data_IF_307730511301
#
_entry.id   IF_307730511301
#
_cell.length_a   1.000
_cell.length_b   1.000
_cell.length_c   1.000
_cell.angle_alpha   90.00
_cell.angle_beta   90.00
_cell.angle_gamma   90.00
#
_symmetry.space_group_name_H-M   'P 1'
#
loop_
_entity.id
_entity.type
_entity.pdbx_description
1 polymer ?
#
# COMPACT_ATOMS: atom_id res chain seq x y z
N UNK A 1 13.34 -30.11 12.81
CA UNK A 1 11.97 -28.98 13.64
C UNK A 1 11.27 -28.75 12.98
N UNK A 2 9.82 -29.59 13.46
CA UNK A 2 8.71 -29.30 12.64
C UNK A 2 8.35 -27.84 12.36
N UNK A 3 8.07 -27.04 11.14
CA UNK A 3 7.61 -25.71 10.99
C UNK A 3 6.40 -25.53 11.89
N UNK A 4 6.12 -24.53 12.90
CA UNK A 4 4.53 -24.56 13.14
C UNK A 4 3.98 -23.65 12.02
N UNK A 5 2.59 -24.17 11.56
CA UNK A 5 1.84 -23.20 10.58
C UNK A 5 1.59 -22.22 11.38
N UNK A 6 1.86 -21.25 10.19
CA UNK A 6 1.15 -19.65 10.65
C UNK A 6 -0.28 -19.69 11.39
N UNK A 7 -0.38 -18.95 12.31
CA UNK A 7 -1.48 -18.90 12.89
C UNK A 7 -1.80 -17.53 13.52
N UNK A 8 -1.24 -16.56 12.65
CA UNK A 8 -1.82 -15.45 13.26
C UNK A 8 -3.19 -14.76 12.18
N UNK A 9 -4.16 -14.73 13.12
CA UNK A 9 -5.70 -14.12 12.16
C UNK A 9 -5.42 -13.27 11.04
N UNK A 10 -4.84 -12.19 11.73
CA UNK A 10 -4.78 -10.84 10.96
C UNK A 10 -3.29 -10.98 9.67
N UNK A 11 -3.06 -12.01 9.85
CA UNK A 11 -2.18 -11.95 8.36
C UNK A 11 -3.01 -12.90 7.09
N UNK A 12 -4.32 -13.42 7.51
CA UNK A 12 -4.89 -13.89 6.74
C UNK A 12 -5.52 -12.87 5.64
N UNK A 13 -5.96 -12.87 4.45
CA UNK A 13 -6.13 -11.55 4.00
C UNK A 13 -8.00 -11.75 3.79
N UNK A 14 -8.62 -12.81 3.91
CA UNK A 14 -9.79 -13.34 4.08
C UNK A 14 -10.42 -12.50 5.24
N UNK A 15 -10.10 -13.35 6.77
CA UNK A 15 -10.20 -11.72 7.81
C UNK A 15 -9.92 -10.70 8.05
N UNK A 16 -8.92 -10.46 7.66
CA UNK A 16 -8.87 -8.69 7.88
C UNK A 16 -9.51 -7.71 6.60
N UNK A 17 -9.53 -8.14 5.29
CA UNK A 17 -10.36 -7.51 4.71
C UNK A 17 -11.74 -7.46 5.30
N UNK A 18 -12.49 -8.73 5.65
CA UNK A 18 -13.94 -8.98 6.02
C UNK A 18 -13.99 -8.01 7.15
N UNK A 19 -12.99 -8.01 8.29
CA UNK A 19 -12.97 -7.02 9.09
C UNK A 19 -13.10 -5.51 8.85
N UNK A 20 -12.05 -5.50 7.78
CA UNK A 20 -12.10 -3.49 7.58
C UNK A 20 -13.19 -2.96 7.09
N UNK A 21 -13.51 -3.90 6.00
CA UNK A 21 -14.53 -3.32 4.95
C UNK A 21 -15.88 -3.55 5.56
N UNK A 22 -16.21 -4.23 6.46
CA UNK A 22 -17.66 -4.28 7.24
C UNK A 22 -17.04 -3.18 8.10
N UNK A 23 -16.18 -3.35 8.89
CA UNK A 23 -16.04 -2.02 9.64
C UNK A 23 -16.52 -0.65 8.86
N UNK A 24 -15.71 -0.38 7.78
CA UNK A 24 -15.92 1.14 6.79
C UNK A 24 -17.07 1.54 6.30
N UNK A 25 -18.04 0.27 5.95
CA UNK A 25 -19.43 -0.04 4.98
C UNK A 25 -19.95 0.37 6.45
N UNK A 26 -20.46 -0.44 6.95
CA UNK A 26 -21.26 0.27 8.08
C UNK A 26 -20.99 1.29 8.93
N UNK A 27 -19.82 2.02 9.34
CA UNK A 27 -19.55 3.37 9.35
C UNK A 27 -20.24 4.26 8.19
N UNK A 28 -20.05 4.18 7.11
CA UNK A 28 -20.24 4.88 5.91
C UNK A 28 -22.12 4.96 5.97
N UNK A 29 -22.61 3.41 5.82
CA UNK A 29 -23.77 3.36 5.94
C UNK A 29 -24.99 4.23 7.38
N UNK A 30 -24.06 3.88 8.65
CA UNK A 30 -25.16 4.04 9.52
C UNK A 30 -24.96 5.23 10.08
N UNK A 31 -23.96 6.23 9.60
CA UNK A 31 -23.45 8.10 9.59
C UNK A 31 -24.57 8.55 9.24
N UNK A 32 -25.64 9.37 9.66
CA UNK A 32 -26.48 10.33 9.74
C UNK A 32 -26.14 11.23 8.26
N UNK A 33 -26.88 11.65 7.49
CA UNK A 33 -26.99 12.72 6.31
C UNK A 33 -26.50 13.88 6.98
N UNK A 34 -26.96 14.50 7.70
CA UNK A 34 -26.66 15.59 8.73
C UNK A 34 -25.45 15.39 8.95
N UNK A 35 -25.05 14.24 9.37
CA UNK A 35 -23.37 14.50 9.98
C UNK A 35 -22.06 14.37 8.60
N UNK A 36 -22.89 14.27 7.64
CA UNK A 36 -21.67 14.72 6.20
C UNK A 36 -21.73 15.89 5.88
N UNK A 37 -22.76 16.25 6.27
CA UNK A 37 -22.76 17.94 5.52
C UNK A 37 -22.12 18.87 6.90
N UNK A 38 -21.99 18.02 8.24
CA UNK A 38 -22.12 19.19 9.18
C UNK A 38 -19.90 18.39 9.52
N UNK A 39 -19.83 17.39 9.41
CA UNK A 39 -18.55 16.88 9.20
C UNK A 39 -17.72 17.42 8.42
N UNK A 40 -18.18 16.56 6.98
CA UNK A 40 -17.51 16.70 5.79
C UNK A 40 -17.98 17.75 4.33
N UNK A 41 -18.98 18.25 4.92
CA UNK A 41 -19.13 19.41 4.05
C UNK A 41 -19.91 19.14 2.51
N UNK A 42 -20.26 17.39 3.00
CA UNK A 42 -20.71 16.78 1.52
C UNK A 42 -22.18 15.93 1.52
N UNK A 43 -22.71 15.85 0.18
CA UNK A 43 -24.27 15.23 0.48
C UNK A 43 -23.61 13.64 1.02
N UNK A 44 -24.51 13.14 1.68
CA UNK A 44 -24.41 11.59 1.80
C UNK A 44 -25.24 10.70 0.64
N UNK A 45 -24.36 10.01 -0.14
CA UNK A 45 -24.74 9.41 -1.51
C UNK A 45 -24.87 8.01 -1.07
N UNK A 46 -24.58 7.09 -0.21
CA UNK A 46 -24.85 6.16 0.53
C UNK A 46 -26.07 5.97 0.78
N UNK A 47 -26.88 5.21 0.22
CA UNK A 47 -28.28 4.81 0.55
C UNK A 47 -28.71 3.44 0.52
N UNK A 48 -29.84 3.18 1.40
CA UNK A 48 -30.26 1.31 0.98
C UNK A 48 -30.12 0.81 -0.63
N UNK A 49 -31.09 1.65 -1.35
CA UNK A 49 -30.90 1.51 -3.25
C UNK A 49 -29.50 1.46 -3.67
N UNK A 50 -28.24 1.63 -2.67
CA UNK A 50 -27.07 1.21 -3.80
C UNK A 50 -25.99 0.60 -2.54
N UNK A 51 -26.38 0.66 -1.50
CA UNK A 51 -25.42 -0.49 -0.79
C UNK A 51 -24.67 -1.67 -1.09
N UNK A 52 -25.58 -1.98 -2.44
CA UNK A 52 -25.35 -3.53 -2.76
C UNK A 52 -23.62 -3.58 -3.40
N UNK A 53 -23.26 -2.31 -4.14
CA UNK A 53 -22.55 -2.22 -5.05
C UNK A 53 -21.23 -1.65 -4.18
N UNK A 54 -21.20 -1.35 -2.77
CA UNK A 54 -20.37 -1.83 -1.88
C UNK A 54 -19.97 -2.89 -1.42
N UNK A 55 -21.12 -3.81 -1.14
CA UNK A 55 -21.17 -5.01 -0.24
C UNK A 55 -20.42 -6.23 -1.49
N UNK A 56 -21.20 -6.04 -2.53
CA UNK A 56 -20.78 -7.62 -3.72
C UNK A 56 -19.20 -7.61 -4.35
N UNK A 57 -18.64 -6.55 -4.19
CA UNK A 57 -16.95 -6.31 -4.42
C UNK A 57 -16.18 -7.24 -2.95
N UNK A 58 -17.19 -6.70 -2.21
CA UNK A 58 -15.92 -7.87 -0.98
C UNK A 58 -16.22 -8.94 -0.75
N UNK A 59 -17.94 -9.47 -1.13
CA UNK A 59 -18.53 -10.96 -1.46
C UNK A 59 -17.15 -11.38 -2.14
N UNK A 60 -17.09 -10.97 -3.12
CA UNK A 60 -16.70 -11.71 -4.60
C UNK A 60 -14.86 -11.54 -4.13
N UNK A 61 -14.33 -10.40 -3.46
CA UNK A 61 -12.94 -10.74 -3.15
C UNK A 61 -12.49 -11.85 -2.24
N UNK A 62 -13.49 -11.90 -1.29
CA UNK A 62 -13.44 -13.15 -0.04
C UNK A 62 -13.89 -14.74 -0.61
N UNK A 63 -15.12 -14.86 -1.46
CA UNK A 63 -15.14 -15.74 -2.43
C UNK A 63 -13.99 -16.07 -3.02
N UNK A 64 -13.27 -15.35 -3.80
CA UNK A 64 -11.79 -15.66 -4.26
C UNK A 64 -11.18 -15.91 -3.44
N UNK A 65 -10.73 -15.41 -2.37
CA UNK A 65 -9.68 -16.00 -1.59
C UNK A 65 -9.71 -17.02 -0.78
N UNK A 66 -10.62 -17.55 -0.49
CA UNK A 66 -11.33 -19.24 0.23
C UNK A 66 -11.53 -19.82 -0.75
N UNK A 67 -11.77 -19.43 -2.30
CA UNK A 67 -11.56 -20.47 -3.75
C UNK A 67 -9.75 -21.22 -3.57
N UNK A 68 -9.10 -19.93 -3.42
CA UNK A 68 -7.41 -19.98 -3.33
C UNK A 68 -6.77 -20.94 -2.17
N UNK A 69 -7.64 -20.88 -0.90
CA UNK A 69 -6.90 -21.49 -0.03
C UNK A 69 -7.40 -22.74 0.40
N UNK A 70 -8.79 -23.33 -0.77
CA UNK A 70 -9.12 -24.65 -0.96
C UNK A 70 -8.83 -25.21 -2.09
N UNK A 71 -7.78 -24.32 -3.26
CA UNK A 71 -6.83 -24.92 -4.18
C UNK A 71 -5.87 -24.74 -3.71
N UNK A 72 -5.16 -24.34 -3.15
CA UNK A 72 -3.96 -24.34 -2.29
C UNK A 72 -3.67 -25.22 -1.71
N UNK A 73 -4.55 -25.27 -0.96
CA UNK A 73 -4.73 -26.25 0.23
C UNK A 73 -4.04 -27.62 -0.24
N UNK A 74 -4.68 -28.02 -1.47
CA UNK A 74 -4.84 -29.13 -2.22
C UNK A 74 -3.04 -29.31 -2.85
N UNK A 75 -2.95 -28.48 -3.24
CA UNK A 75 -1.20 -28.35 -3.69
C UNK A 75 -0.41 -28.05 -2.40
N UNK A 76 -0.09 -29.09 -1.72
CA UNK A 76 0.79 -28.82 -0.90
C UNK A 76 2.38 -28.57 -1.68
N UNK A 77 3.26 -27.74 -1.71
CA UNK A 77 4.60 -27.38 -2.14
C UNK A 77 5.51 -28.38 -1.66
N UNK A 78 5.89 -29.32 -2.70
CA UNK A 78 6.59 -30.73 -2.25
C UNK A 78 8.28 -30.09 -1.77
N UNK A 79 8.33 -28.57 -1.39
CA UNK A 79 9.37 -28.24 -0.36
C UNK A 79 9.12 -27.49 0.38
N UNK A 80 8.50 -27.39 2.28
CA UNK A 80 8.36 -26.38 2.54
C UNK A 80 9.93 -25.93 2.84
N UNK A 81 9.99 -24.53 2.64
CA UNK A 81 11.79 -24.00 2.93
C UNK A 81 12.37 -23.76 2.03
N UNK A 82 12.05 -23.97 0.46
CA UNK A 82 12.52 -23.83 -0.68
C UNK A 82 13.56 -21.86 -0.68
N UNK A 83 12.64 -20.66 -0.01
CA UNK A 83 13.24 -19.75 0.02
C UNK A 83 14.28 -19.76 0.60
N UNK A 84 14.23 -19.90 1.51
CA UNK A 84 15.30 -19.95 3.22
C UNK A 84 16.58 -20.94 2.61
N UNK A 85 16.57 -22.00 2.02
CA UNK A 85 17.27 -23.07 1.45
C UNK A 85 18.15 -21.71 0.32
N UNK A 86 17.70 -21.16 -0.38
CA UNK A 86 17.85 -20.24 -1.28
C UNK A 86 18.96 -19.44 -1.24
N UNK A 87 18.16 -18.64 0.37
CA UNK A 87 18.83 -17.73 1.00
C UNK A 87 20.29 -18.24 1.04
N UNK A 88 20.53 -19.24 1.76
CA UNK A 88 22.00 -20.07 2.22
C UNK A 88 22.87 -20.23 1.14
N UNK A 89 22.20 -20.55 -0.42
CA UNK A 89 22.96 -21.07 -1.51
C UNK A 89 23.74 -20.28 -2.17
N UNK A 90 22.68 -18.74 -2.65
CA UNK A 90 22.98 -17.49 -3.18
C UNK A 90 22.95 -16.14 -2.29
N UNK A 91 23.83 -16.55 -1.51
CA UNK A 91 23.72 -15.34 0.03
C UNK A 91 24.80 -14.13 -1.26
N UNK A 92 25.61 -14.47 -1.31
CA UNK A 92 26.13 -13.19 -2.02
C UNK A 92 25.40 -12.47 -3.26
N UNK A 93 24.17 -13.02 -3.93
CA UNK A 93 23.27 -12.74 -5.27
C UNK A 93 22.64 -11.85 -4.23
N UNK A 94 22.01 -12.17 -3.05
CA UNK A 94 20.80 -11.31 -2.69
C UNK A 94 21.15 -9.86 -1.78
N UNK A 95 22.78 -10.53 -1.35
CA UNK A 95 23.23 -8.71 -0.93
C UNK A 95 23.58 -8.11 -1.85
N UNK A 96 23.88 -8.44 -2.88
CA UNK A 96 24.28 -7.72 -4.05
C UNK A 96 22.92 -6.95 -4.25
N UNK A 97 21.91 -7.68 -4.37
CA UNK A 97 20.21 -7.59 -4.68
C UNK A 97 20.23 -6.00 -3.73
N UNK A 98 20.07 -6.46 -2.39
CA UNK A 98 19.80 -5.22 -0.84
C UNK A 98 20.45 -4.38 -1.08
N UNK A 99 21.93 -4.05 -1.79
CA UNK A 99 22.90 -3.14 -2.08
C UNK A 99 22.49 -2.69 -3.30
N UNK A 100 22.34 -3.27 -4.00
CA UNK A 100 21.20 -2.62 -5.51
C UNK A 100 20.35 -1.50 -5.30
N UNK A 101 19.42 -2.50 -4.63
CA UNK A 101 18.03 -1.64 -4.40
C UNK A 101 18.49 -0.24 -3.26
N UNK A 102 19.48 -0.23 -2.24
CA UNK A 102 19.47 0.65 -1.43
C UNK A 102 20.27 1.83 -1.60
N UNK A 103 21.20 1.53 -2.95
CA UNK A 103 21.79 2.56 -3.53
C UNK A 103 20.97 3.73 -5.16
N UNK A 104 19.56 2.14 -5.54
CA UNK A 104 19.05 3.15 -6.29
C UNK A 104 17.74 4.04 -5.48
N UNK A 105 17.17 3.19 -3.83
CA UNK A 105 16.68 4.40 -3.02
C UNK A 105 17.78 5.69 -2.86
N UNK A 106 18.57 5.75 -2.01
CA UNK A 106 19.48 6.64 -2.22
C UNK A 106 19.83 7.66 -3.08
N UNK A 107 19.67 7.01 -4.23
CA UNK A 107 20.09 8.07 -5.75
C UNK A 107 18.48 8.61 -5.77
N UNK A 108 17.33 8.18 -5.55
CA UNK A 108 16.20 8.98 -5.46
C UNK A 108 15.82 9.62 -4.71
N UNK A 109 16.44 9.54 -3.08
CA UNK A 109 16.35 10.60 -2.00
C UNK A 109 17.53 11.65 -2.10
N UNK A 110 18.40 11.24 -2.60
CA UNK A 110 19.64 12.57 -2.96
C UNK A 110 19.10 13.41 -4.52
N UNK A 111 18.33 12.72 -5.80
CA UNK A 111 17.68 13.71 -6.35
C UNK A 111 16.91 14.31 -6.30
N UNK A 112 15.86 13.97 -5.19
CA UNK A 112 14.34 14.95 -4.66
C UNK A 112 15.71 15.86 -3.45
N UNK A 113 16.54 15.83 -2.86
CA UNK A 113 16.83 16.67 -1.95
C UNK A 113 17.70 17.29 -2.94
N UNK A 114 18.02 17.54 -4.05
CA UNK A 114 18.86 18.32 -4.98
C UNK A 114 17.46 19.46 -5.24
N UNK A 115 16.56 18.19 -5.98
CA UNK A 115 15.18 19.32 -6.29
C UNK A 115 14.74 20.58 -5.43
N UNK A 116 14.70 20.09 -4.13
CA UNK A 116 14.57 20.29 -2.93
C UNK A 116 15.35 21.86 -2.75
N UNK A 117 16.50 21.72 -3.25
CA UNK A 117 17.74 22.87 -2.67
C UNK A 117 17.65 23.65 -4.00
N UNK A 118 17.07 23.21 -5.66
CA UNK A 118 17.27 23.98 -6.67
C UNK A 118 15.82 25.17 -6.43
N UNK A 119 14.69 24.11 -5.77
CA UNK A 119 13.45 25.33 -5.67
C UNK A 119 13.40 26.10 -4.59
N UNK A 120 14.85 26.26 -3.90
CA UNK A 120 14.79 27.70 -2.60
C UNK A 120 14.67 26.68 -1.49
N UNK A 121 14.60 25.56 -1.46
CA UNK A 121 14.82 25.16 0.20
C UNK A 121 15.86 25.66 0.94
N UNK A 122 15.21 26.42 2.14
CA UNK A 122 16.21 27.06 3.07
C UNK A 122 16.09 26.06 4.75
N UNK A 123 17.40 26.30 5.56
CA UNK A 123 17.54 25.65 6.93
C UNK A 123 16.71 26.48 7.56
N UNK A 124 16.32 27.88 7.36
CA UNK A 124 15.43 28.86 8.09
C UNK A 124 13.89 27.55 8.13
N UNK A 125 13.49 27.59 6.59
CA UNK A 125 12.47 26.94 6.03
C UNK A 125 12.33 25.72 7.24
N UNK A 126 13.44 24.50 7.01
CA UNK A 126 13.13 23.43 7.91
C UNK A 126 12.98 23.55 9.50
N UNK A 127 13.69 24.75 9.92
CA UNK A 127 13.44 24.94 10.82
C UNK A 127 12.03 25.74 11.48
N UNK A 128 11.33 25.86 10.70
CA UNK A 128 10.43 26.15 10.92
C UNK A 128 8.96 25.51 11.02
N UNK A 129 9.11 24.00 10.10
CA UNK A 129 8.60 23.08 10.17
C UNK A 129 8.61 22.57 11.49
N UNK A 130 10.02 22.07 11.72
CA UNK A 130 9.89 21.82 13.31
C UNK A 130 9.89 22.77 14.39
N UNK A 131 9.62 24.23 14.32
CA UNK A 131 8.99 24.57 15.40
C UNK A 131 7.28 24.62 15.54
N UNK A 132 6.91 24.46 14.06
CA UNK A 132 5.02 24.79 14.14
C UNK A 132 4.90 25.87 13.55
N UNK A 133 6.08 26.08 12.89
CA UNK A 133 5.01 27.42 11.96
C UNK A 133 4.08 27.57 11.29
N UNK A 134 2.40 28.31 11.40
CA UNK A 134 1.77 27.93 10.96
C UNK A 134 2.20 28.98 9.29
N UNK A 135 1.70 27.62 8.74
CA UNK A 135 1.63 27.93 6.82
C UNK A 135 3.25 27.24 6.31
N UNK A 136 3.88 26.70 7.17
CA UNK A 136 5.43 26.30 6.71
C UNK A 136 5.08 25.53 6.12
N UNK A 137 4.35 24.17 5.67
CA UNK A 137 4.26 22.90 5.53
C UNK A 137 3.53 23.24 4.26
N UNK A 138 2.53 24.34 3.89
CA UNK A 138 1.79 24.51 2.66
C UNK A 138 3.22 24.99 1.67
N UNK A 139 3.91 26.02 1.96
CA UNK A 139 4.96 26.67 1.61
C UNK A 139 6.26 25.28 0.77
N UNK A 140 6.26 24.59 1.40
CA UNK A 140 7.03 23.30 0.92
C UNK A 140 6.24 22.66 -0.08
N UNK A 141 4.88 22.38 0.11
CA UNK A 141 4.07 21.56 -0.33
C UNK A 141 3.56 21.96 -2.50
N UNK A 142 3.16 23.26 -2.30
CA UNK A 142 3.15 23.99 -3.17
C UNK A 142 4.60 24.56 -4.42
N UNK A 143 5.45 25.02 -3.73
CA UNK A 143 6.49 25.21 -3.98
C UNK A 143 7.41 23.52 -4.70
N UNK A 144 7.52 22.86 -4.19
CA UNK A 144 7.89 20.82 -4.58
C UNK A 144 7.31 20.33 -5.23
N UNK A 145 6.94 20.92 -6.86
CA UNK A 145 6.02 19.64 -7.32
C UNK A 145 7.62 18.71 -7.65
N UNK A 146 7.49 17.46 -6.92
CA UNK A 146 7.77 16.73 -7.83
C UNK A 146 8.17 15.63 -9.10
N UNK A 147 9.29 16.05 -9.38
CA UNK A 147 9.90 15.32 -10.46
C UNK A 147 9.21 13.65 -10.93
N UNK A 148 8.18 13.58 -11.59
CA UNK A 148 7.61 12.58 -11.48
C UNK A 148 8.84 11.45 -12.51
N UNK A 149 9.01 10.18 -12.44
CA UNK A 149 10.53 9.02 -12.70
C UNK A 149 11.70 9.31 -11.58
N UNK A 150 11.95 10.95 -11.67
CA UNK A 150 13.32 10.74 -10.98
C UNK A 150 12.92 10.41 -9.03
N UNK A 151 12.00 10.69 -8.78
CA UNK A 151 11.66 10.33 -7.58
C UNK A 151 10.99 9.21 -7.15
N UNK A 152 10.53 8.90 -8.34
CA UNK A 152 10.25 7.14 -8.27
C UNK A 152 10.87 6.50 -7.61
N UNK A 153 12.43 6.59 -7.63
CA UNK A 153 13.24 5.87 -7.26
C UNK A 153 13.07 5.83 -5.76
N UNK A 154 12.73 6.49 -5.04
CA UNK A 154 12.25 6.60 -3.87
C UNK A 154 11.85 5.26 -3.79
N UNK A 155 10.99 4.47 -4.37
CA UNK A 155 9.90 3.35 -3.74
C UNK A 155 10.54 1.69 -4.46
N UNK A 156 11.81 2.04 -4.53
CA UNK A 156 12.82 0.99 -4.42
C UNK A 156 13.37 0.59 -3.04
N UNK A 157 13.07 1.26 -2.06
CA UNK A 157 13.37 1.26 -0.63
C UNK A 157 12.12 0.15 -0.47
N UNK A 158 10.81 -0.11 -0.48
CA UNK A 158 9.53 -1.31 -0.35
C UNK A 158 10.54 -2.49 -1.02
N UNK A 159 11.31 -2.71 -1.93
CA UNK A 159 11.63 -4.40 -2.14
C UNK A 159 13.13 -4.46 -1.28
N UNK A 160 13.75 -3.14 -0.90
CA UNK A 160 15.13 -3.18 -0.02
C UNK A 160 15.12 -3.91 1.10
N UNK A 161 13.60 -3.42 1.74
CA UNK A 161 13.21 -3.44 2.90
C UNK A 161 12.64 -4.77 3.16
N UNK A 162 12.05 -5.35 2.72
CA UNK A 162 11.58 -6.78 2.13
C UNK A 162 12.43 -7.53 2.36
N UNK A 163 13.88 -7.43 1.47
CA UNK A 163 14.66 -8.45 1.40
C UNK A 163 15.83 -8.43 2.73
N UNK A 164 16.06 -7.01 2.81
CA UNK A 164 16.78 -7.03 4.22
C UNK A 164 16.48 -7.07 5.14
N UNK A 165 15.28 -7.10 5.73
CA UNK A 165 14.62 -7.65 7.08
C UNK A 165 14.59 -9.23 6.82
N UNK A 166 14.07 -9.93 5.68
CA UNK A 166 13.89 -11.56 5.58
C UNK A 166 15.49 -12.16 6.00
N UNK A 167 16.35 -11.56 5.05
CA UNK A 167 18.11 -11.83 5.00
C UNK A 167 18.35 -11.76 6.27
N UNK A 168 18.10 -10.51 7.15
CA UNK A 168 18.49 -10.73 8.86
C UNK A 168 18.08 -11.25 9.62
N UNK A 169 16.75 -11.39 10.28
CA UNK A 169 15.88 -12.33 10.74
C UNK A 169 16.09 -13.67 10.17
N UNK A 170 16.30 -14.18 9.26
CA UNK A 170 16.31 -15.73 8.80
C UNK A 170 17.98 -16.01 9.08
N UNK A 171 18.84 -14.95 9.28
CA UNK A 171 20.56 -15.22 9.47
C UNK A 171 20.83 -15.20 10.60
N UNK A 172 19.82 -14.12 11.57
CA UNK A 172 19.84 -13.94 12.73
C UNK A 172 21.61 -12.85 12.64
N UNK A 173 21.34 -11.97 11.63
CA UNK A 173 23.02 -11.19 11.18
C UNK A 173 22.23 -9.83 11.29
N UNK A 174 22.84 -8.66 11.95
CA UNK A 174 22.74 -7.17 12.14
C UNK A 174 23.44 -6.56 10.98
N UNK A 175 23.54 -7.25 9.57
CA UNK A 175 24.81 -7.02 8.93
C UNK A 175 23.98 -5.48 8.59
N UNK A 176 22.60 -5.33 7.67
CA UNK A 176 22.05 -4.08 6.88
C UNK A 176 21.38 -3.04 7.93
N UNK A 177 22.16 -2.62 9.31
CA UNK A 177 20.85 -2.13 10.10
C UNK A 177 21.20 -0.78 10.09
N UNK A 178 22.28 -0.44 9.50
CA UNK A 178 22.80 0.76 9.34
C UNK A 178 21.91 1.80 8.24
N UNK A 179 21.67 0.79 6.80
CA UNK A 179 21.19 1.08 5.76
C UNK A 179 19.66 0.90 6.17
N UNK A 180 18.76 -0.25 6.89
CA UNK A 180 17.30 -0.10 7.29
C UNK A 180 17.28 1.50 8.18
N UNK A 181 17.86 1.33 8.75
CA UNK A 181 18.01 2.79 9.35
C UNK A 181 17.67 4.52 8.99
N UNK A 182 18.63 4.31 7.70
CA UNK A 182 18.75 5.52 7.14
C UNK A 182 17.46 5.36 6.75
N UNK A 183 17.43 4.42 5.61
CA UNK A 183 15.91 4.35 4.81
C UNK A 183 14.99 4.86 5.67
N UNK A 184 14.82 4.17 6.37
CA UNK A 184 13.43 4.81 7.67
C UNK A 184 13.24 6.32 7.58
N UNK A 185 14.93 6.36 8.15
CA UNK A 185 14.88 8.11 8.45
C UNK A 185 14.33 8.87 7.47
N UNK A 186 15.05 8.58 6.38
CA UNK A 186 14.80 9.42 5.32
C UNK A 186 13.05 9.09 4.75
N UNK A 187 12.52 7.97 4.97
CA UNK A 187 10.84 8.24 4.80
C UNK A 187 10.31 8.55 5.65
N UNK A 188 10.87 8.78 6.85
CA UNK A 188 10.13 9.55 7.94
C UNK A 188 10.12 11.04 7.82
N UNK A 189 11.10 11.34 7.51
CA UNK A 189 11.64 13.15 6.53
C UNK A 189 10.78 13.22 5.39
N UNK A 190 10.06 12.11 4.17
CA UNK A 190 9.73 12.30 3.69
C UNK A 190 7.80 12.55 3.68
N UNK A 191 7.75 11.37 4.91
CA UNK A 191 6.24 11.52 5.37
C UNK A 191 6.00 12.46 6.55
N UNK A 192 6.73 13.37 6.54
CA UNK A 192 6.67 14.66 7.34
C UNK A 192 6.57 15.96 6.80
N UNK A 193 7.40 15.86 5.74
CA UNK A 193 7.54 16.96 5.09
C UNK A 193 6.42 16.66 3.60
N UNK A 194 6.29 16.07 3.13
CA UNK A 194 5.28 15.72 1.88
C UNK A 194 3.90 15.41 2.53
N UNK A 195 3.60 15.22 3.66
CA UNK A 195 2.65 14.23 4.05
C UNK A 195 2.26 12.87 3.59
N UNK A 196 2.78 12.25 2.60
CA UNK A 196 3.20 11.54 2.26
C UNK A 196 3.03 9.73 3.37
N UNK A 197 2.37 10.02 3.80
CA UNK A 197 2.03 9.23 5.00
C UNK A 197 2.00 7.59 4.83
N UNK A 198 1.28 7.59 3.71
CA UNK A 198 1.52 6.12 3.43
C UNK A 198 2.99 5.40 2.84
N UNK A 199 3.96 6.04 2.56
CA UNK A 199 5.48 5.65 2.25
C UNK A 199 5.56 5.09 3.55
N UNK A 200 5.37 5.28 4.54
CA UNK A 200 6.02 4.66 5.92
C UNK A 200 5.52 3.27 6.18
N UNK A 201 3.76 3.57 5.94
CA UNK A 201 3.49 2.08 6.02
C UNK A 201 3.68 1.07 5.00
N UNK A 202 4.44 1.30 3.97
CA UNK A 202 4.77 0.96 2.75
C UNK A 202 6.02 -0.12 3.49
N UNK A 203 6.66 0.68 4.26
CA UNK A 203 8.20 0.15 4.58
C UNK A 203 7.81 -0.59 6.01
N UNK A 204 6.98 0.04 6.89
CA UNK A 204 6.93 -0.67 8.43
C UNK A 204 5.81 -2.01 8.33
N UNK A 205 4.67 -2.15 7.67
CA UNK A 205 4.05 -2.98 7.55
C UNK A 205 5.08 -4.86 7.08
N UNK A 206 5.52 -4.33 5.88
CA UNK A 206 5.75 -5.36 5.36
C UNK A 206 7.12 -6.02 6.35
N UNK A 207 8.13 -4.87 7.32
CA UNK A 207 9.35 -5.42 7.84
C UNK A 207 8.38 -6.25 9.44
N UNK A 208 7.50 -5.71 8.98
CA UNK A 208 6.79 -6.16 10.91
C UNK A 208 6.24 -7.46 10.62
N UNK A 209 5.49 -7.83 9.14
CA UNK A 209 4.55 -8.91 8.73
C UNK A 209 5.66 -10.12 8.63
N UNK A 210 6.99 -9.75 7.64
CA UNK A 210 8.39 -10.35 8.08
C UNK A 210 8.82 -10.51 9.14
N UNK A 211 9.23 -9.86 10.29
CA UNK A 211 9.90 -10.27 11.56
C UNK A 211 9.01 -11.14 11.88
N UNK A 212 7.78 -10.89 12.25
CA UNK A 212 6.82 -11.94 12.86
C UNK A 212 6.67 -13.45 12.17
N UNK A 213 6.10 -13.63 11.07
CA UNK A 213 6.34 -14.92 10.46
C UNK A 213 7.83 -15.50 10.52
N UNK A 214 8.92 -15.30 10.11
CA UNK A 214 9.91 -15.60 10.38
C UNK A 214 10.36 -15.76 11.86
N UNK A 215 10.15 -15.40 12.83
CA UNK A 215 10.10 -15.55 14.07
C UNK A 215 9.11 -17.09 14.75
N UNK A 216 7.89 -16.71 14.48
CA UNK A 216 6.48 -17.81 14.39
C UNK A 216 7.16 -18.97 14.10
N UNK A 217 7.98 -19.38 12.30
CA UNK A 217 8.55 -19.96 12.22
C UNK A 217 9.42 -20.73 12.87
N UNK A 218 10.46 -19.61 13.34
CA UNK A 218 11.47 -20.44 14.78
C UNK A 218 10.82 -20.72 15.67
N UNK A 219 9.70 -21.60 16.00
CA UNK A 219 9.18 -21.36 16.85
C UNK A 219 9.09 -20.91 18.41
N UNK A 220 9.35 -19.32 18.11
CA UNK A 220 9.32 -17.89 19.40
C UNK A 220 7.96 -18.17 19.04
N UNK A 221 7.61 -18.41 20.55
CA UNK A 221 6.32 -17.36 21.12
C UNK A 221 6.42 -16.41 21.18
N UNK A 222 5.52 -15.49 20.41
CA UNK A 222 5.16 -14.04 20.46
C UNK A 222 4.09 -13.68 21.59
N UNK A 223 4.21 -13.27 22.36
CA UNK A 223 3.19 -12.31 22.90
C UNK A 223 2.14 -11.62 22.52
N UNK A 224 1.24 -11.56 22.79
CA UNK A 224 0.17 -10.48 22.22
C UNK A 224 0.19 -10.21 20.82
N UNK A 225 0.80 -10.91 19.79
CA UNK A 225 0.58 -11.23 17.99
C UNK A 225 -0.87 -10.98 18.27
N UNK A 226 -2.10 -11.26 18.87
CA UNK A 226 -3.30 -11.48 17.89
C UNK A 226 -3.95 -9.84 18.48
N UNK A 227 -3.74 -9.00 19.31
CA UNK A 227 -3.82 -7.81 19.43
C UNK A 227 -3.24 -6.08 18.65
N UNK A 228 -1.90 -7.40 17.85
CA UNK A 228 -1.39 -6.39 17.16
C UNK A 228 -1.88 -5.11 16.23
N UNK A 229 -3.07 -5.66 15.48
CA UNK A 229 -4.42 -4.84 14.60
C UNK A 229 -4.62 -3.65 15.52
N UNK A 230 -5.32 -4.29 17.11
CA UNK A 230 -5.48 -2.93 17.49
C UNK A 230 -4.36 -2.05 18.21
N UNK A 231 -3.32 -2.22 18.29
CA UNK A 231 -1.83 -1.83 18.47
C UNK A 231 -1.31 -0.87 17.39
N UNK A 232 -1.57 -1.31 15.79
CA UNK A 232 -1.22 -0.35 14.84
C UNK A 232 -2.52 0.22 14.66
N UNK A 233 -3.85 0.24 15.19
CA UNK A 233 -4.77 1.21 14.61
C UNK A 233 -4.29 2.66 15.68
N UNK A 234 -4.08 2.19 16.80
CA UNK A 234 -3.87 3.38 17.82
C UNK A 234 -2.77 4.22 17.43
N UNK A 235 -1.89 3.33 17.12
CA UNK A 235 -0.23 3.67 16.55
C UNK A 235 -0.86 4.35 15.34
N UNK A 236 -1.25 4.08 14.09
CA UNK A 236 -1.76 4.83 13.37
C UNK A 236 -2.36 6.33 13.56
N UNK A 237 -3.96 6.14 14.49
CA UNK A 237 -4.41 7.24 14.90
C UNK A 237 -3.21 8.48 15.31
N UNK A 238 -2.77 7.72 16.64
CA UNK A 238 -1.36 8.49 16.84
C UNK A 238 -0.63 9.44 15.79
N UNK A 239 -0.53 8.88 14.99
CA UNK A 239 0.55 9.25 14.02
C UNK A 239 0.10 10.35 13.02
N UNK A 240 -1.32 9.88 12.38
CA UNK A 240 -2.06 10.27 12.00
C UNK A 240 -2.55 12.21 12.53
N UNK A 241 -2.38 11.74 13.70
CA UNK A 241 -3.16 13.05 14.65
C UNK A 241 -1.70 13.90 15.02
N UNK A 242 -0.80 13.90 14.83
CA UNK A 242 0.86 14.37 14.99
C UNK A 242 0.70 14.68 13.67
N UNK A 243 0.76 13.95 12.57
CA UNK A 243 1.17 14.51 11.62
C UNK A 243 -0.35 15.31 11.26
N UNK A 244 -1.25 15.45 11.10
CA UNK A 244 -1.99 16.60 10.85
C UNK A 244 -2.15 17.52 12.07
N UNK A 245 -1.88 17.81 12.92
CA UNK A 245 -1.59 18.91 14.12
C UNK A 245 -0.57 19.65 13.46
N UNK A 246 0.84 19.46 12.88
CA UNK A 246 1.60 20.39 12.23
C UNK A 246 0.74 21.13 10.83
N UNK A 247 0.28 19.92 10.40
CA UNK A 247 -0.10 20.22 8.75
C UNK A 247 -1.32 21.62 8.84
N UNK A 248 -2.67 21.17 9.65
CA UNK A 248 -4.14 21.41 9.22
C UNK A 248 -4.65 22.07 10.78
N UNK A 249 -4.16 21.34 11.82
CA UNK A 249 -4.42 21.94 13.28
C UNK A 249 -4.40 23.32 13.66
N UNK A 250 -3.29 23.71 13.21
CA UNK A 250 -2.15 24.78 13.87
C UNK A 250 -2.53 25.99 13.14
N UNK A 251 -2.86 25.57 11.82
CA UNK A 251 -2.90 26.38 10.60
C UNK A 251 -4.62 26.78 10.18
N UNK A 252 -5.76 26.28 10.64
CA UNK A 252 -6.45 26.55 9.84
C UNK A 252 -8.05 25.45 11.34
N UNK A 253 -7.81 24.67 11.65
CA UNK A 253 -8.85 24.30 12.70
C UNK A 253 -8.62 24.36 14.18
N UNK A 254 -7.70 25.09 14.65
CA UNK A 254 -7.55 25.04 15.61
C UNK A 254 -9.10 26.19 16.34
N UNK A 255 -9.54 26.59 15.82
CA UNK A 255 -10.55 27.93 15.94
C UNK A 255 -12.17 27.28 15.46
N UNK A 256 -11.96 26.00 14.32
CA UNK A 256 -13.35 25.49 13.98
C UNK A 256 -13.81 24.22 15.03
N UNK A 257 -12.36 23.51 15.88
CA UNK A 257 -13.18 22.72 16.34
C UNK A 257 -12.81 22.77 17.63
N UNK A 258 -13.83 22.40 18.45
CA UNK A 258 -13.94 22.65 20.05
C UNK A 258 -12.78 21.64 20.85
N UNK A 259 -12.16 20.60 20.34
CA UNK A 259 -11.00 20.07 20.54
C UNK A 259 -10.37 19.13 19.52
N UNK A 260 -8.66 19.11 19.64
CA UNK A 260 -8.28 18.52 18.81
C UNK A 260 -8.42 16.93 18.80
N UNK A 261 -9.33 16.06 19.50
CA UNK A 261 -9.32 14.86 19.67
C UNK A 261 -10.69 14.65 18.53
N UNK A 262 -11.26 15.55 19.14
CA UNK A 262 -13.13 15.58 18.42
C UNK A 262 -12.44 15.51 16.76
N UNK A 263 -11.41 16.88 16.22
CA UNK A 263 -11.16 16.65 14.73
C UNK A 263 -10.11 15.35 14.88
N UNK A 264 -8.82 14.98 15.07
CA UNK A 264 -8.86 13.96 14.65
C UNK A 264 -9.06 12.42 14.41
N UNK A 265 -10.31 12.42 15.25
CA UNK A 265 -11.27 11.11 15.17
C UNK A 265 -12.38 11.22 14.03
N UNK A 266 -12.63 12.55 14.23
CA UNK A 266 -13.50 12.94 12.72
C UNK A 266 -12.77 12.81 11.55
N UNK A 267 -11.93 13.47 11.36
CA UNK A 267 -10.64 13.68 10.04
C UNK A 267 -10.43 12.06 9.43
N UNK A 268 -10.13 11.61 10.87
CA UNK A 268 -9.06 10.26 10.36
C UNK A 268 -10.56 9.15 10.03
N UNK A 269 -11.94 9.07 10.56
CA UNK A 269 -13.07 8.33 9.79
C UNK A 269 -13.06 8.40 8.83
N UNK A 270 -13.58 10.45 8.77
CA UNK A 270 -14.12 11.08 7.35
C UNK A 270 -12.96 10.16 5.88
N UNK A 271 -11.77 10.24 6.29
CA UNK A 271 -10.64 9.68 4.81
C UNK A 271 -11.27 8.41 4.56
N UNK A 272 -11.99 7.52 5.37
CA UNK A 272 -12.44 5.90 4.96
C UNK A 272 -13.92 6.02 4.31
N UNK A 273 -14.42 6.52 4.91
CA UNK A 273 -16.23 6.99 5.33
C UNK A 273 -15.88 7.74 4.03
N UNK A 274 -15.53 8.99 4.16
CA UNK A 274 -16.04 10.08 2.82
C UNK A 274 -15.82 9.14 1.55
N UNK A 275 -14.17 8.50 1.20
CA UNK A 275 -13.83 7.76 0.37
C UNK A 275 -15.00 6.57 -0.44
N UNK A 276 -15.84 5.84 0.36
CA UNK A 276 -16.44 5.11 -0.05
C UNK A 276 -18.28 6.18 -0.42
N UNK A 277 -17.91 7.16 0.30
CA UNK A 277 -19.20 8.33 -0.29
C UNK A 277 -18.92 8.52 -1.70
N UNK A 278 -17.61 9.03 -1.74
CA UNK A 278 -17.53 9.57 -3.09
C UNK A 278 -17.08 8.94 -4.29
N UNK A 279 -16.64 7.26 -4.04
CA UNK A 279 -16.98 6.02 -4.92
C UNK A 279 -18.01 6.09 -5.36
N UNK A 280 -19.24 6.16 -4.94
CA UNK A 280 -20.64 5.83 -4.78
C UNK A 280 -21.13 7.33 -5.91
N UNK A 281 -20.63 8.34 -5.22
CA UNK A 281 -20.83 9.36 -5.96
C UNK A 281 -20.13 9.08 -7.56
N UNK A 282 -19.17 8.79 -7.96
CA UNK A 282 -18.46 8.75 -9.17
C UNK A 282 -19.64 7.55 -10.00
N UNK A 283 -20.10 6.65 -9.24
CA UNK A 283 -21.12 5.69 -9.85
C UNK A 283 -22.27 6.46 -10.26
N UNK A 284 -23.24 7.15 -9.24
CA UNK A 284 -24.12 7.80 -9.77
C UNK A 284 -24.04 9.05 -10.69
N UNK A 285 -22.76 9.80 -10.88
CA UNK A 285 -22.73 10.87 -11.73
C UNK A 285 -22.10 10.87 -13.02
N UNK A 286 -21.15 9.47 -13.10
CA UNK A 286 -20.59 8.88 -14.51
C UNK A 286 -20.76 8.03 -14.84
N UNK A 287 -21.39 7.09 -14.48
CA UNK A 287 -22.08 5.55 -14.31
C UNK A 287 -20.94 4.31 -14.25
N UNK A 288 -21.67 3.34 -14.94
CA UNK A 288 -20.39 2.18 -15.17
C UNK A 288 -19.87 2.60 -16.11
N UNK A 289 -18.29 1.84 -16.44
CA UNK A 289 -17.64 1.81 -17.45
C UNK A 289 -17.62 3.58 -17.74
N UNK A 290 -17.41 4.52 -17.22
CA UNK A 290 -16.84 5.63 -17.59
C UNK A 290 -15.98 5.96 -18.98
N UNK A 291 -15.09 5.47 -18.74
CA UNK A 291 -13.90 5.22 -19.70
C UNK A 291 -14.34 3.81 -20.30
N UNK A 292 -13.52 4.29 -21.78
CA UNK A 292 -13.73 2.94 -22.89
C UNK A 292 -12.58 2.24 -22.71
N UNK A 293 -11.24 2.50 -21.99
CA UNK A 293 -10.11 1.38 -21.74
C UNK A 293 -10.06 1.20 -20.13
N UNK A 294 -9.79 0.13 -19.41
CA UNK A 294 -9.12 0.35 -17.61
C UNK A 294 -8.07 1.37 -17.77
N UNK A 295 -8.21 2.62 -16.79
CA UNK A 295 -7.61 3.94 -16.40
C UNK A 295 -7.21 3.59 -15.23
N UNK A 296 -7.92 3.24 -14.06
CA UNK A 296 -8.12 2.90 -12.62
C UNK A 296 -6.92 1.76 -11.98
N UNK A 297 -7.28 0.99 -12.84
CA UNK A 297 -7.33 -0.42 -12.48
C UNK A 297 -5.56 -0.88 -13.26
N UNK A 298 -5.20 -0.07 -14.52
CA UNK A 298 -4.14 -0.06 -15.22
C UNK A 298 -3.89 1.11 -15.27
N UNK A 299 -3.64 1.93 -13.94
CA UNK A 299 -3.18 3.50 -14.00
C UNK A 299 -1.64 3.10 -14.15
N UNK A 300 -0.81 2.17 -13.61
CA UNK A 300 0.58 2.16 -14.31
C UNK A 300 1.13 2.13 -15.25
N UNK A 301 0.28 1.52 -16.86
CA UNK A 301 0.22 1.84 -18.01
C UNK A 301 0.36 2.75 -18.33
N UNK A 302 -0.56 3.81 -17.76
CA UNK A 302 -0.65 5.13 -18.54
C UNK A 302 -0.13 6.39 -17.69
N UNK A 303 0.72 6.12 -16.30
CA UNK A 303 1.78 6.87 -15.70
C UNK A 303 3.00 6.27 -15.69
N UNK A 304 3.20 5.10 -16.81
CA UNK A 304 4.75 4.69 -16.70
C UNK A 304 5.92 5.59 -17.39
N UNK A 305 6.85 5.43 -16.43
CA UNK A 305 7.81 6.63 -16.81
C UNK A 305 8.26 6.44 -17.89
N UNK A 306 8.20 7.81 -19.26
CA UNK A 306 8.54 7.75 -20.18
C UNK A 306 7.29 7.87 -21.19
N UNK A 307 6.16 7.76 -20.61
CA UNK A 307 4.60 8.17 -21.33
C UNK A 307 4.59 9.53 -21.04
N UNK A 308 3.94 9.97 -22.55
CA UNK A 308 3.46 11.30 -21.64
C UNK A 308 2.56 11.74 -20.81
N UNK A 309 2.31 12.59 -19.97
CA UNK A 309 1.24 12.85 -19.47
C UNK A 309 -0.60 12.50 -19.74
N UNK A 310 -0.77 12.86 -20.89
CA UNK A 310 -1.57 12.87 -22.08
C UNK A 310 -2.16 11.56 -22.61
N UNK A 311 -1.26 10.37 -22.02
CA UNK A 311 -0.83 9.37 -23.27
C UNK A 311 -2.60 8.53 -23.34
N UNK A 312 -3.28 8.94 -22.20
CA UNK A 312 -4.39 8.33 -22.36
C UNK A 312 -5.71 9.16 -23.21
N UNK A 313 -5.73 10.51 -23.37
CA UNK A 313 -6.50 11.88 -23.67
C UNK A 313 -5.62 11.23 -25.50
N UNK A 314 -4.38 11.17 -25.63
CA UNK A 314 -4.03 10.90 -26.86
C UNK A 314 -4.53 9.97 -27.48
N UNK A 315 -4.85 8.84 -26.89
CA UNK A 315 -5.68 7.47 -27.48
C UNK A 315 -6.95 7.44 -27.24
N UNK A 316 -7.45 7.51 -26.58
CA UNK A 316 -9.07 8.08 -26.22
C UNK A 316 -9.91 9.32 -26.40
N UNK A 317 -9.23 9.95 -26.59
CA UNK A 317 -9.82 11.69 -26.09
C UNK A 317 -10.74 12.20 -25.26
N UNK A 318 -10.21 11.49 -24.15
CA UNK A 318 -10.95 11.80 -23.19
C UNK A 318 -9.76 11.78 -22.00
N UNK A 319 -10.09 12.55 -20.72
CA UNK A 319 -9.25 13.20 -19.46
C UNK A 319 -10.36 12.44 -17.97
N UNK A 320 -9.65 11.13 -18.10
CA UNK A 320 -10.24 10.60 -16.99
C UNK A 320 -10.22 10.88 -15.20
N UNK A 321 -9.09 11.85 -15.51
CA UNK A 321 -8.64 12.90 -14.06
C UNK A 321 -9.57 13.74 -13.72
N UNK A 322 -9.58 14.54 -15.43
CA UNK A 322 -10.91 15.27 -15.31
C UNK A 322 -11.80 15.45 -15.10
N UNK A 323 -12.79 14.77 -15.69
CA UNK A 323 -14.31 13.94 -15.65
C UNK A 323 -14.42 13.79 -13.63
N UNK A 324 -13.27 12.94 -13.08
CA UNK A 324 -13.54 12.42 -11.86
C UNK A 324 -13.09 14.07 -10.51
N UNK A 325 -12.24 15.00 -10.99
CA UNK A 325 -12.03 16.64 -10.57
C UNK A 325 -13.03 16.94 -10.47
N UNK A 326 -13.65 17.48 -11.84
CA UNK A 326 -15.21 18.19 -12.28
C UNK A 326 -16.30 17.23 -11.29
N UNK A 327 -15.65 16.20 -11.23
CA UNK A 327 -17.58 15.52 -10.59
C UNK A 327 -17.45 15.95 -8.46
N UNK A 328 -15.98 16.03 -8.46
CA UNK A 328 -15.40 15.97 -6.78
C UNK A 328 -15.60 17.42 -6.17
N UNK A 329 -15.36 18.59 -7.61
CA UNK A 329 -15.56 19.98 -7.42
C UNK A 329 -17.00 20.77 -7.39
N UNK A 330 -17.76 19.75 -7.89
CA UNK A 330 -18.91 20.26 -8.55
C UNK A 330 -19.56 19.53 -7.04
N UNK A 331 -19.79 18.35 -6.62
CA UNK A 331 -20.64 17.23 -6.20
C UNK A 331 -20.01 17.03 -5.11
N UNK A 332 -18.87 16.85 -4.49
CA UNK A 332 -18.08 16.61 -3.39
C UNK A 332 -17.36 17.45 -2.81
N UNK A 333 -16.49 17.13 -2.20
CA UNK A 333 -15.61 18.31 -1.22
C UNK A 333 -13.57 17.83 -2.04
N UNK A 334 -13.68 18.92 -2.31
CA UNK A 334 -11.98 18.41 -2.64
C UNK A 334 -11.05 18.26 -1.61
N UNK A 335 -11.19 18.12 -0.39
CA UNK A 335 -10.41 17.92 0.89
C UNK A 335 -10.47 16.44 0.77
N UNK A 336 -11.54 15.85 0.44
CA UNK A 336 -11.87 14.27 0.88
C UNK A 336 -11.77 13.60 -0.62
N UNK A 337 -10.83 13.70 -1.03
CA UNK A 337 -10.72 13.31 -2.58
C UNK A 337 -10.73 11.68 -2.84
N UNK A 338 -10.66 11.29 -1.76
CA UNK A 338 -10.15 9.81 -1.90
C UNK A 338 -10.91 8.85 -2.73
N UNK A 339 -10.68 8.32 -4.15
CA UNK A 339 -11.62 8.04 -5.03
C UNK A 339 -12.48 6.34 -4.58
N UNK A 340 -12.09 5.82 -3.40
CA UNK A 340 -12.36 4.71 -2.43
C UNK A 340 -11.62 3.48 -3.62
N UNK A 341 -10.74 2.70 -3.22
CA UNK A 341 -9.79 1.85 -4.17
C UNK A 341 -11.16 0.30 -4.29
N UNK A 342 -12.02 0.10 -3.54
CA UNK A 342 -13.24 -0.96 -3.54
C UNK A 342 -14.11 -0.30 -4.93
N UNK A 343 -14.43 0.60 -5.10
CA UNK A 343 -15.62 1.11 -5.80
C UNK A 343 -14.97 1.29 -7.82
N UNK A 344 -13.54 2.12 -7.44
CA UNK A 344 -12.92 3.02 -8.36
C UNK A 344 -12.88 1.97 -9.94
N UNK A 345 -13.05 0.33 -9.87
CA UNK A 345 -13.51 -0.88 -10.56
C UNK A 345 -14.03 -0.65 -11.50
N UNK A 346 -15.89 -0.12 -10.88
CA UNK A 346 -16.99 0.03 -11.96
C UNK A 346 -16.83 1.45 -12.44
N UNK A 347 -15.65 2.10 -12.66
CA UNK A 347 -15.38 3.34 -13.41
C UNK A 347 -14.81 2.72 -15.08
N UNK A 348 -13.83 1.58 -14.63
CA UNK A 348 -13.31 0.83 -15.72
C UNK A 348 -13.76 0.02 -16.47
N UNK A 349 -15.13 -0.73 -15.89
CA UNK A 349 -15.64 -1.90 -16.13
C UNK A 349 -17.47 -2.03 -15.94
N UNK A 350 -17.67 -3.11 -16.37
CA UNK A 350 -19.13 -3.10 -16.45
C UNK A 350 -19.51 -3.61 -14.80
N UNK A 351 -20.30 -3.85 -14.13
CA UNK A 351 -20.48 -4.45 -12.67
C UNK A 351 -20.31 -5.87 -12.88
N UNK A 352 -20.56 -7.02 -13.85
CA UNK A 352 -19.95 -7.98 -13.65
C UNK A 352 -18.56 -8.33 -13.83
N UNK A 353 -17.69 -7.36 -14.89
CA UNK A 353 -16.62 -7.73 -15.20
C UNK A 353 -15.66 -6.73 -14.06
N UNK A 354 -16.39 -5.95 -13.46
CA UNK A 354 -16.06 -5.34 -11.69
C UNK A 354 -15.80 -6.39 -10.23
N UNK A 355 -16.88 -6.68 -10.41
CA UNK A 355 -16.99 -8.27 -9.52
C UNK A 355 -15.99 -9.19 -9.64
N UNK A 356 -16.00 -9.62 -11.21
CA UNK A 356 -14.79 -10.85 -11.28
C UNK A 356 -13.68 -10.47 -11.35
N UNK A 357 -13.18 -8.79 -11.38
CA UNK A 357 -11.89 -8.25 -11.06
C UNK A 357 -11.42 -8.41 -9.56
N UNK A 358 -12.70 -8.26 -8.48
CA UNK A 358 -12.23 -8.59 -7.30
C UNK A 358 -12.45 -10.17 -7.04
N UNK A 359 -13.44 -11.00 -7.62
CA UNK A 359 -12.55 -11.87 -7.08
C UNK A 359 -11.52 -12.73 -7.65
N UNK A 360 -11.14 -11.86 -9.02
CA UNK A 360 -9.67 -12.19 -9.16
C UNK A 360 -8.58 -11.87 -8.19
N UNK A 361 -8.68 -10.81 -7.35
CA UNK A 361 -7.98 -10.08 -6.63
C UNK A 361 -7.62 -10.72 -5.25
N UNK A 362 -9.47 -10.90 -4.87
CA UNK A 362 -9.39 -12.19 -4.05
C UNK A 362 -8.37 -13.57 -4.40
N UNK A 363 -8.56 -14.18 -5.17
CA UNK A 363 -7.95 -15.41 -5.24
C UNK A 363 -6.35 -14.95 -5.44
N UNK A 364 -5.64 -13.89 -6.01
CA UNK A 364 -4.29 -13.72 -5.79
C UNK A 364 -3.88 -13.56 -4.55
N UNK A 365 -4.66 -12.89 -3.71
CA UNK A 365 -4.50 -12.43 -2.67
C UNK A 365 -4.16 -14.01 -1.58
N UNK A 366 -5.40 -14.85 -1.83
CA UNK A 366 -5.45 -16.31 -0.79
C UNK A 366 -4.20 -17.27 -1.67
N UNK A 367 -3.74 -17.35 -2.72
CA UNK A 367 -2.71 -17.83 -3.26
C UNK A 367 -1.26 -16.89 -2.60
N UNK A 368 -1.23 -15.77 -2.73
CA UNK A 368 -0.02 -15.31 -1.84
C UNK A 368 0.17 -15.64 -0.70
N UNK A 369 -1.01 -15.60 0.19
CA UNK A 369 -0.75 -16.08 1.58
C UNK A 369 -0.82 -17.22 1.66
N UNK A 370 -0.76 -18.29 0.96
CA UNK A 370 -0.79 -19.53 0.89
C UNK A 370 0.76 -20.19 0.99
N UNK A 371 1.32 -19.13 0.07
CA UNK A 371 2.51 -19.50 -0.69
C UNK A 371 3.48 -18.78 0.89
N UNK A 372 3.00 -17.70 1.21
CA UNK A 372 3.78 -16.78 2.37
C UNK A 372 3.62 -17.85 3.86
N UNK A 373 2.61 -18.73 3.72
CA UNK A 373 2.57 -19.18 4.71
C UNK A 373 3.66 -21.12 4.94
N UNK A 374 3.51 -21.43 3.32
CA UNK A 374 3.96 -22.52 2.97
C UNK A 374 5.89 -22.24 2.52
N UNK A 375 6.39 -21.28 2.63
CA UNK A 375 7.60 -21.02 2.66
C UNK A 375 7.92 -20.58 1.24
N UNK A 376 7.04 -20.81 -0.01
CA UNK A 376 7.39 -20.53 -1.14
C UNK A 376 7.68 -19.21 -1.24
N UNK A 377 8.75 -18.99 -2.45
CA UNK A 377 9.33 -17.45 -2.75
C UNK A 377 8.77 -16.41 -3.23
N UNK A 378 7.66 -16.72 -4.00
CA UNK A 378 6.55 -15.79 -4.56
C UNK A 378 5.74 -14.89 -3.26
N UNK A 379 5.57 -15.96 -2.47
CA UNK A 379 4.71 -15.93 -1.23
C UNK A 379 5.37 -14.81 -0.66
N UNK A 380 6.61 -15.42 0.06
CA UNK A 380 8.01 -14.67 0.66
C UNK A 380 8.00 -13.29 0.48
N UNK A 381 8.04 -12.71 -1.05
CA UNK A 381 8.09 -11.90 -1.03
C UNK A 381 7.69 -10.82 -1.88
N UNK A 382 6.21 -11.66 -1.84
CA UNK A 382 5.38 -10.40 -2.71
C UNK A 382 3.75 -10.06 -1.28
N UNK A 383 3.96 -10.78 -0.29
CA UNK A 383 2.65 -11.09 0.01
C UNK A 383 2.96 -10.13 1.63
N UNK A 384 3.97 -9.74 1.79
CA UNK A 384 4.33 -9.09 3.02
C UNK A 384 3.92 -7.26 2.85
N UNK A 385 3.82 -7.08 1.11
CA UNK A 385 3.58 -5.71 0.64
C UNK A 385 2.37 -5.53 0.08
N UNK A 386 1.77 -7.17 -0.56
CA UNK A 386 0.17 -7.12 -0.82
C UNK A 386 -0.12 -6.70 0.22
N UNK A 387 -0.35 -7.33 1.39
CA UNK A 387 -1.13 -6.85 2.85
C UNK A 387 -0.89 -5.14 2.76
N UNK A 388 -0.08 -4.19 2.22
CA UNK A 388 -0.45 -2.95 2.43
C UNK A 388 -1.82 -2.69 1.53
N UNK A 389 -1.63 -2.96 0.12
CA UNK A 389 -2.56 -3.19 -0.67
C UNK A 389 -3.84 -3.28 -0.20
N UNK A 390 -4.21 -4.52 0.54
CA UNK A 390 -5.77 -4.44 1.11
C UNK A 390 -5.95 -4.03 2.12
N UNK A 391 -5.33 -3.20 3.01
CA UNK A 391 -5.55 -2.60 3.86
C UNK A 391 -6.14 -0.52 3.67
N UNK A 392 -5.43 -0.61 2.38
CA UNK A 392 -5.67 0.79 1.91
C UNK A 392 -6.94 0.73 0.74
N UNK A 393 -7.20 -0.46 0.82
CA UNK A 393 -8.46 -0.50 -0.48
C UNK A 393 -9.57 -0.04 -0.18
N UNK A 394 -10.05 0.34 0.58
CA UNK A 394 -10.97 1.45 1.98
C UNK A 394 -10.85 2.38 0.91
N UNK A 395 -9.47 3.19 0.46
CA UNK A 395 -9.31 4.65 0.49
C UNK A 395 -9.40 4.96 -1.13
N UNK A 396 -8.11 3.38 -1.40
CA UNK A 396 -7.07 3.98 -2.79
C UNK A 396 -7.10 2.66 -3.35
N UNK A 397 -6.88 1.83 -4.74
CA UNK A 397 -6.73 1.21 -5.11
C UNK A 397 -5.44 1.01 -5.34
N UNK A 398 -4.68 0.32 -4.18
CA UNK A 398 -3.00 0.63 -4.04
C UNK A 398 -2.47 -0.24 -5.73
N UNK A 399 -3.09 -1.82 -5.37
CA UNK A 399 -2.53 -2.57 -6.55
C UNK A 399 -2.17 -1.73 -8.04
N UNK A 400 -2.80 -1.00 -9.05
CA UNK A 400 -2.73 -0.63 -9.49
C UNK A 400 -1.72 0.66 -10.12
N UNK A 401 -1.96 1.36 -8.45
CA UNK A 401 -0.52 2.27 -8.94
C UNK A 401 0.39 2.78 -9.27
N UNK A 402 0.77 3.30 -10.31
CA UNK A 402 1.85 3.74 -10.69
C UNK A 402 3.45 3.79 -9.37
N UNK A 403 2.68 4.19 -8.24
CA UNK A 403 4.26 4.12 -7.46
C UNK A 403 4.28 2.68 -7.02
N UNK A 404 3.38 1.64 -6.92
CA UNK A 404 3.65 0.63 -6.00
C UNK A 404 3.85 -0.20 -7.83
N UNK A 405 3.75 0.31 -8.96
CA UNK A 405 4.18 -1.06 -9.72
C UNK A 405 5.84 -1.11 -10.32
N UNK A 406 6.81 -0.02 -9.95
CA UNK A 406 7.98 -0.48 -10.07
C UNK A 406 8.36 -1.46 -9.02
N UNK A 407 7.94 -1.19 -7.61
CA UNK A 407 8.05 -2.58 -6.51
C UNK A 407 7.71 -3.91 -7.02
N UNK A 408 6.45 -4.33 -7.88
CA UNK A 408 6.34 -5.62 -8.66
C UNK A 408 7.14 -6.14 -9.48
N UNK A 409 7.96 -4.74 -10.66
CA UNK A 409 8.80 -5.75 -11.47
C UNK A 409 9.92 -5.62 -10.43
N UNK A 410 10.09 -4.99 -9.93
CA UNK A 410 11.32 -5.68 -8.93
C UNK A 410 11.38 -6.68 -8.54
N UNK A 411 10.51 -7.26 -7.42
CA UNK A 411 10.35 -8.24 -6.69
C UNK A 411 9.91 -9.29 -7.55
N UNK A 412 8.98 -9.31 -8.46
CA UNK A 412 8.87 -10.79 -9.48
C UNK A 412 10.24 -10.59 -10.28
N UNK A 413 11.11 -9.46 -10.70
CA UNK A 413 12.44 -9.87 -11.53
C UNK A 413 13.41 -10.35 -10.60
N UNK A 414 13.58 -10.46 -9.22
CA UNK A 414 14.39 -10.78 -8.23
C UNK A 414 13.75 -12.11 -7.61
N UNK A 415 12.45 -12.41 -7.88
CA UNK A 415 12.18 -13.82 -7.58
C UNK A 415 12.57 -14.69 -8.79
N UNK A 416 12.28 -14.16 -10.22
CA UNK A 416 12.45 -14.92 -11.63
C UNK A 416 14.03 -15.69 -11.68
N UNK A 417 14.56 -14.41 -11.51
CA UNK A 417 16.49 -14.68 -11.81
C UNK A 417 16.75 -15.71 -10.61
N UNK A 418 16.04 -15.31 -9.55
CA UNK A 418 16.64 -16.46 -7.98
C UNK A 418 16.57 -18.09 -8.58
N UNK A 419 15.45 -18.22 -9.04
CA UNK A 419 14.97 -19.70 -9.47
C UNK A 419 15.70 -20.21 -10.61
N UNK A 420 15.87 -19.31 -11.60
CA UNK A 420 16.73 -19.37 -12.90
C UNK A 420 17.89 -19.66 -12.39
N UNK A 421 18.66 -18.88 -11.57
CA UNK A 421 19.75 -19.47 -11.37
C UNK A 421 20.27 -20.54 -10.38
N UNK A 422 18.83 -20.57 -9.41
CA UNK A 422 19.08 -22.45 -8.98
C UNK A 422 19.19 -23.37 -9.93
N UNK A 423 18.05 -23.38 -10.33
CA UNK A 423 17.97 -24.68 -12.01
C UNK A 423 19.36 -24.82 -12.11
N UNK A 424 19.87 -23.37 -12.65
CA UNK A 424 21.37 -23.45 -13.58
C UNK A 424 22.25 -24.11 -12.30
N UNK A 425 22.79 -23.86 -11.58
CA UNK A 425 23.16 -24.36 -9.99
C UNK A 425 23.15 -26.09 -10.10
N UNK A 426 21.33 -26.08 -9.75
CA UNK A 426 21.45 -28.12 -9.78
C UNK A 426 21.96 -28.78 -11.00
N UNK A 427 22.08 -27.95 -12.34
CA UNK A 427 22.49 -28.36 -13.61
C UNK A 427 23.75 -28.61 -13.41
N UNK A 428 24.83 -27.67 -12.90
CA UNK A 428 25.91 -27.43 -12.94
C UNK A 428 26.53 -28.63 -11.83
N UNK A 429 26.19 -29.03 -11.09
CA UNK A 429 26.38 -29.96 -10.50
C UNK A 429 26.70 -31.06 -11.26
N UNK A 430 28.23 -31.45 -11.49
CA UNK A 430 28.66 -32.70 -12.34
C UNK A 430 27.96 -34.25 -11.24
N UNK A 431 27.89 -34.98 -12.30
CA UNK A 431 26.83 -36.24 -11.80
C UNK A 431 27.45 -37.09 -11.15
N UNK A 432 28.29 -37.29 -9.85
CA UNK A 432 29.41 -37.48 -9.18
C UNK A 432 29.51 -37.77 -7.74
N UNK A 433 28.92 -36.51 -7.21
CA UNK A 433 28.85 -36.69 -5.89
C UNK A 433 27.75 -37.00 -4.59
N UNK A 434 26.78 -38.13 -4.75
CA UNK A 434 26.66 -39.19 -3.78
C UNK A 434 27.64 -39.81 -2.70
N UNK A 435 28.57 -38.91 -2.14
CA UNK A 435 28.83 -39.66 -0.90
C UNK A 435 28.08 -40.75 0.02
#
# INVERSE_FOLDING_TARGET
>A
MKARSLSIWWMNPTYLFLLLISIVVAGAYLIPGDSYITFYRVDKYIHDGNLEFLILPAVCFIAGSVIASLTAGARRPAREQVFSSMLKHQEGYIKAWIKLLFTLTLFGYAAWFLIMLQNGFTLSLFLNVVKGEPGAIYDITENFKSITGVTSFTNFGIPFVILAVYYQVSNGKRTFNGMLAIVVLLTLVRAIFFSERLALMEILLPAIIIMLAVKQKQGKKLRLVHYYPLIGLAALIGFFGISEYFRSWLSFYVNVYPSFWEFIVTRFFGYYVTALNTGTLYLEQLGFQSVPFPYFTLEWIWKFPGMSGDAYFSAFGINPEAGINTTLESWGNPEFNNPSGLMLPYQDYSLGEALLFWGLIGYVSGMLYAGFKHGGTLGMVLYPIWMVGILEIPRYLYFSSGRFFPCWIVLLTFTFMLHYNAKKLVSWQPAGRRA
#
